data_IF_738276823677
#
_entry.id   IF_738276823677
#
_cell.length_a   1.000
_cell.length_b   1.000
_cell.length_c   1.000
_cell.angle_alpha   90.00
_cell.angle_beta   90.00
_cell.angle_gamma   90.00
#
_symmetry.space_group_name_H-M   'P 1'
#
loop_
_entity.id
_entity.type
_entity.pdbx_description
1 polymer ?
#
# COMPACT_ATOMS: atom_id res chain seq x y z
N UNK A 1 13.69 7.89 -14.16
CA UNK A 1 13.37 5.82 -14.13
C UNK A 1 13.28 5.67 -12.40
N UNK A 2 13.56 6.45 -11.44
CA UNK A 2 12.99 6.25 -9.47
C UNK A 2 11.31 6.24 -9.58
N UNK A 3 10.96 7.33 -10.17
CA UNK A 3 9.79 8.15 -10.01
C UNK A 3 9.19 7.17 -10.85
N UNK A 4 9.19 6.80 -12.09
CA UNK A 4 8.28 5.69 -13.00
C UNK A 4 8.26 4.19 -12.61
N UNK A 5 9.24 4.10 -11.57
CA UNK A 5 9.32 2.80 -10.87
C UNK A 5 8.61 2.93 -9.71
N UNK A 6 8.74 3.87 -8.92
CA UNK A 6 7.81 4.09 -7.64
C UNK A 6 6.63 4.35 -7.89
N UNK A 7 6.17 4.99 -9.12
CA UNK A 7 4.87 5.16 -9.36
C UNK A 7 4.25 3.65 -9.92
N UNK A 8 4.55 2.39 -10.76
CA UNK A 8 4.68 1.07 -10.65
C UNK A 8 4.40 0.44 -9.42
N UNK A 9 5.18 0.46 -8.72
CA UNK A 9 5.15 -0.01 -7.52
C UNK A 9 4.04 0.37 -6.46
N UNK A 10 3.32 1.64 -7.05
CA UNK A 10 2.15 2.36 -6.38
C UNK A 10 1.20 1.73 -7.03
N UNK A 11 0.75 1.45 -8.22
CA UNK A 11 -0.23 0.80 -8.65
C UNK A 11 -0.58 -0.70 -8.13
N UNK A 12 0.56 -1.37 -7.94
CA UNK A 12 0.83 -2.58 -7.47
C UNK A 12 0.18 -2.78 -6.11
N UNK A 13 0.72 -1.57 -4.88
CA UNK A 13 0.63 -1.79 -3.86
C UNK A 13 -1.20 -1.30 -3.48
N UNK A 14 -1.62 -0.43 -4.83
CA UNK A 14 -3.04 0.24 -4.52
C UNK A 14 -4.05 -1.10 -5.09
N UNK A 15 -3.74 -2.16 -5.43
CA UNK A 15 -4.29 -3.20 -6.30
C UNK A 15 -4.44 -4.46 -5.35
N UNK A 16 -3.27 -4.29 -4.61
CA UNK A 16 -3.14 -5.53 -3.34
C UNK A 16 -4.13 -5.25 -1.83
N UNK A 17 -3.79 -3.86 -1.80
CA UNK A 17 -4.84 -3.12 -0.93
C UNK A 17 -6.01 -3.49 -1.21
N UNK A 18 -7.21 -3.40 -2.40
CA UNK A 18 -8.28 -3.43 -2.87
C UNK A 18 -8.56 -4.58 -2.37
N UNK A 19 -7.38 -5.88 -3.22
CA UNK A 19 -7.46 -7.31 -2.79
C UNK A 19 -7.93 -7.72 -1.46
N UNK A 20 -7.30 -7.20 -0.90
CA UNK A 20 -7.15 -7.35 0.52
C UNK A 20 -8.25 -6.88 1.55
N UNK A 21 -9.39 -5.55 0.94
CA UNK A 21 -10.26 -4.97 1.53
C UNK A 21 -11.73 -6.53 0.83
N UNK A 22 -11.44 -6.08 -0.32
CA UNK A 22 -12.45 -7.21 -0.99
C UNK A 22 -12.37 -8.69 -0.25
N UNK A 23 -11.80 -9.62 0.43
CA UNK A 23 -11.80 -10.26 0.43
C UNK A 23 -12.46 -11.19 1.73
N UNK A 24 -13.07 -9.95 2.67
CA UNK A 24 -13.77 -10.34 3.78
C UNK A 24 -12.97 -11.23 4.70
N UNK A 25 -11.59 -11.15 4.96
CA UNK A 25 -10.93 -11.57 5.69
C UNK A 25 -11.33 -11.23 7.18
N UNK A 26 -11.64 -12.56 7.98
CA UNK A 26 -11.88 -11.88 9.76
C UNK A 26 -10.35 -11.04 9.94
N UNK A 27 -9.51 -11.76 10.01
CA UNK A 27 -7.89 -10.14 10.19
C UNK A 27 -8.28 -9.12 9.47
N UNK A 28 -9.12 -8.50 8.50
CA UNK A 28 -9.81 -7.43 8.26
C UNK A 28 -10.84 -6.54 9.18
N UNK A 29 -11.68 -7.76 9.76
CA UNK A 29 -12.14 -7.20 10.91
C UNK A 29 -11.75 -6.73 12.06
N UNK A 30 -9.95 -7.15 12.12
CA UNK A 30 -9.37 -6.58 13.38
C UNK A 30 -9.03 -5.29 13.22
N UNK A 31 -9.25 -4.18 12.01
CA UNK A 31 -8.49 -3.26 11.89
C UNK A 31 -9.63 -2.70 12.04
N UNK A 32 -8.70 -1.16 12.78
CA UNK A 32 -9.20 0.01 13.04
C UNK A 32 -10.83 0.63 12.43
N UNK A 33 -11.83 0.53 13.07
CA UNK A 33 -13.39 0.31 12.17
C UNK A 33 -13.14 2.20 11.27
N UNK A 34 -12.20 2.95 11.57
CA UNK A 34 -12.44 4.04 10.46
C UNK A 34 -10.98 3.13 9.27
N UNK A 35 -10.30 2.72 9.28
CA UNK A 35 -9.86 2.04 7.35
C UNK A 35 -10.78 1.72 6.97
N UNK A 36 -11.62 1.06 7.69
CA UNK A 36 -12.69 -0.32 6.85
C UNK A 36 -14.13 0.42 6.58
N UNK A 37 -14.41 1.25 7.89
CA UNK A 37 -15.64 2.29 7.84
C UNK A 37 -16.72 2.51 6.36
N UNK A 38 -15.18 3.13 5.52
CA UNK A 38 -14.87 3.89 4.64
C UNK A 38 -15.14 2.62 3.35
N UNK A 39 -15.38 1.35 3.36
CA UNK A 39 -15.52 0.80 2.71
C UNK A 39 -13.75 0.18 2.01
N UNK A 40 -12.95 0.88 3.18
CA UNK A 40 -11.57 0.27 2.91
C UNK A 40 -10.88 1.93 2.19
N UNK A 41 -11.49 3.03 1.57
CA UNK A 41 -11.20 4.24 0.87
C UNK A 41 -10.31 5.00 2.14
N UNK A 42 -10.09 5.06 3.35
CA UNK A 42 -9.30 5.55 3.98
C UNK A 42 -7.83 4.99 4.00
N UNK A 43 -7.88 3.66 3.80
CA UNK A 43 -6.50 3.10 3.86
C UNK A 43 -6.12 3.59 2.29
N UNK A 44 -7.05 3.69 1.35
CA UNK A 44 -6.44 3.94 -0.07
C UNK A 44 -5.74 5.58 0.19
N UNK A 45 -6.87 6.27 0.65
CA UNK A 45 -6.07 7.49 0.74
C UNK A 45 -4.84 7.48 1.32
N UNK A 46 -4.74 7.27 2.41
CA UNK A 46 -3.73 6.94 3.31
C UNK A 46 -2.12 6.55 2.09
N UNK A 47 -2.58 5.36 1.57
CA UNK A 47 -1.55 5.13 0.61
C UNK A 47 -1.40 5.51 -0.62
N UNK A 48 -2.02 7.05 -1.43
CA UNK A 48 -2.01 7.82 -2.22
C UNK A 48 -0.88 8.87 -1.39
N UNK A 49 -1.43 9.15 -0.25
CA UNK A 49 -0.65 10.44 0.94
C UNK A 49 0.99 9.95 0.86
N UNK A 50 1.32 8.80 0.44
CA UNK A 50 2.34 8.18 1.09
C UNK A 50 2.99 8.05 -0.31
N UNK A 51 2.81 7.43 -1.32
CA UNK A 51 3.11 7.38 -2.48
C UNK A 51 3.28 8.79 -3.23
N UNK A 52 2.20 9.87 -2.95
CA UNK A 52 2.68 11.07 -3.14
C UNK A 52 3.66 11.16 -2.50
N UNK A 53 3.79 11.39 -1.56
CA UNK A 53 5.00 12.29 -0.57
C UNK A 53 6.57 11.51 -0.83
N UNK A 54 6.65 10.22 -1.43
CA UNK A 54 7.40 9.84 -1.78
C UNK A 54 8.06 10.17 -3.52
N UNK A 55 6.94 10.35 -4.21
CA UNK A 55 7.29 11.08 -5.88
C UNK A 55 7.64 12.12 -5.73
N UNK A 56 7.28 13.20 -4.77
CA UNK A 56 7.50 14.52 -4.43
C UNK A 56 9.24 14.23 -3.65
N UNK A 57 9.44 13.59 -2.84
CA UNK A 57 10.65 13.57 -2.59
C UNK A 57 11.91 13.12 -3.57
N UNK A 58 11.38 11.99 -4.39
CA UNK A 58 12.09 11.42 -5.50
C UNK A 58 12.64 12.69 -6.40
N UNK A 59 11.42 13.39 -6.80
CA UNK A 59 11.52 14.83 -8.00
C UNK A 59 12.19 15.66 -7.34
N UNK A 60 11.93 15.87 -6.09
CA UNK A 60 13.16 16.66 -5.67
C UNK A 60 14.39 16.50 -5.24
N UNK A 61 14.97 15.57 -6.17
CA UNK A 61 16.50 14.98 -5.77
C UNK A 61 16.96 13.73 -4.73
N UNK A 62 15.37 13.46 -3.99
CA UNK A 62 16.46 12.70 -2.91
C UNK A 62 15.60 11.13 -3.65
N UNK A 63 16.71 10.26 -4.05
CA UNK A 63 16.05 9.04 -5.02
C UNK A 63 16.02 7.96 -3.97
N UNK A 64 16.78 8.05 -2.82
CA UNK A 64 16.90 7.05 -1.83
C UNK A 64 15.44 6.88 -1.12
N UNK A 65 14.81 7.52 -1.09
CA UNK A 65 13.10 7.06 -0.81
C UNK A 65 12.40 6.12 -2.01
N UNK A 66 12.33 5.93 -2.54
CA UNK A 66 12.15 5.22 -3.83
C UNK A 66 12.89 3.28 -3.30
N UNK A 67 14.11 3.41 -2.78
CA UNK A 67 14.13 2.41 -2.02
C UNK A 67 13.22 1.74 -0.75
N UNK A 68 13.26 2.97 -0.17
CA UNK A 68 12.22 3.31 1.49
C UNK A 68 10.44 2.54 0.70
N UNK A 69 10.06 3.18 -0.47
CA UNK A 69 9.12 2.70 -0.70
C UNK A 69 9.09 1.59 -1.57
N UNK A 70 10.00 0.81 -1.73
CA UNK A 70 10.07 -0.25 -2.53
C UNK A 70 9.79 -1.40 -1.19
N UNK A 71 10.66 -1.15 -0.14
CA UNK A 71 10.60 -2.52 0.83
C UNK A 71 9.32 -2.17 2.03
N UNK A 72 8.62 -0.60 1.47
CA UNK A 72 7.69 -0.73 1.93
C UNK A 72 6.64 -1.53 1.63
N UNK A 73 6.28 -1.06 0.13
CA UNK A 73 5.72 -2.00 -0.47
C UNK A 73 5.32 -3.34 -0.74
N UNK A 74 7.25 -4.20 -0.57
CA UNK A 74 7.42 -5.61 -0.27
C UNK A 74 6.74 -6.34 0.88
N UNK A 75 6.92 -5.09 2.34
CA UNK A 75 6.24 -5.64 3.24
C UNK A 75 4.66 -5.56 3.24
N UNK A 76 3.80 -4.72 2.73
CA UNK A 76 2.56 -4.90 2.52
C UNK A 76 2.64 -5.44 1.17
N UNK A 77 2.56 -6.21 0.23
CA UNK A 77 2.75 -7.22 -0.42
C UNK A 77 3.23 -8.55 0.52
N UNK A 78 3.71 -8.76 1.23
CA UNK A 78 3.95 -10.09 2.25
C UNK A 78 2.59 -9.85 3.11
N UNK A 79 2.11 -9.18 3.79
CA UNK A 79 0.94 -8.97 5.00
C UNK A 79 -0.31 -9.53 3.98
N UNK A 80 -0.68 -8.69 2.63
CA UNK A 80 -1.58 -9.39 1.57
C UNK A 80 -1.43 -10.13 1.44
N UNK A 81 -0.54 -10.98 0.88
CA UNK A 81 -0.36 -12.54 0.49
C UNK A 81 -0.31 -13.55 1.76
N UNK A 82 -0.35 -13.27 2.94
CA UNK A 82 -0.14 -14.08 4.23
C UNK A 82 -1.69 -14.11 4.50
N UNK A 83 -2.58 -12.79 4.05
CA UNK A 83 -4.27 -12.89 4.29
C UNK A 83 -4.81 -13.20 3.58
N UNK A 84 -4.60 -12.78 2.41
CA UNK A 84 -5.09 -13.73 1.21
C UNK A 84 -4.87 -15.41 0.80
N UNK A 85 -4.08 -15.74 1.22
CA UNK A 85 -3.71 -17.18 1.51
C UNK A 85 -4.57 -17.83 2.73
N UNK A 86 -5.26 -16.58 3.17
CA UNK A 86 -5.46 -17.78 4.37
C UNK A 86 -4.96 -18.00 5.65
N UNK A 87 -3.34 -17.81 5.58
CA UNK A 87 -2.19 -18.33 6.30
C UNK A 87 -1.96 -17.69 7.76
N UNK A 88 -3.07 -16.72 7.78
CA UNK A 88 -3.58 -15.95 9.03
C UNK A 88 -4.80 -16.41 9.77
#
# INVERSE_FOLDING_TARGET
MAILLTFLLGIGNFALHKAVLESRHPVVALLPRFLVSSGGRASMVAEFAILLAVMLLVSGGHPGWAWAYLAYSASNALAAWLILSHRT
#
